data_IF_727132667329
#
_entry.id   IF_727132667329
#
_cell.length_a   1.000
_cell.length_b   1.000
_cell.length_c   1.000
_cell.angle_alpha   90.00
_cell.angle_beta   90.00
_cell.angle_gamma   90.00
#
_symmetry.space_group_name_H-M   'P 1'
#
loop_
_entity.id
_entity.type
_entity.pdbx_description
1 polymer ?
#
# COMPACT_ATOMS: atom_id res chain seq x y z
N UNK A 1 -16.47 1.76 -38.33
CA UNK A 1 -15.62 3.06 -37.27
C UNK A 1 -16.37 3.12 -36.01
N UNK A 2 -15.71 2.35 -34.79
CA UNK A 2 -16.81 2.72 -33.43
C UNK A 2 -16.98 4.62 -33.15
N UNK A 3 -18.33 4.73 -32.88
CA UNK A 3 -18.76 5.45 -32.90
C UNK A 3 -18.99 5.72 -31.36
N UNK A 4 -18.28 6.75 -30.49
CA UNK A 4 -18.76 7.65 -29.35
C UNK A 4 -19.81 7.38 -29.25
N UNK A 5 -20.49 6.73 -27.82
CA UNK A 5 -21.64 6.73 -27.23
C UNK A 5 -22.35 8.34 -27.58
N UNK A 6 -21.86 9.27 -27.09
CA UNK A 6 -22.52 10.73 -27.19
C UNK A 6 -22.19 11.43 -28.39
N UNK A 7 -21.74 11.06 -29.51
CA UNK A 7 -21.42 11.42 -31.14
C UNK A 7 -22.73 11.66 -31.41
N UNK A 8 -22.73 12.59 -31.92
CA UNK A 8 -24.27 13.50 -32.80
C UNK A 8 -23.82 13.70 -33.71
N UNK A 9 -23.31 13.07 -35.45
CA UNK A 9 -23.46 13.17 -36.50
C UNK A 9 -21.92 14.82 -36.45
N UNK A 10 -21.34 14.89 -35.53
CA UNK A 10 -20.23 15.73 -35.68
C UNK A 10 -18.99 15.05 -35.23
N UNK A 11 -18.03 14.74 -35.93
CA UNK A 11 -16.61 14.16 -35.46
C UNK A 11 -15.57 14.83 -34.86
N UNK A 12 -15.37 14.07 -33.80
CA UNK A 12 -14.57 14.81 -32.75
C UNK A 12 -13.06 15.37 -33.57
N UNK A 13 -12.34 16.87 -33.39
CA UNK A 13 -11.29 16.73 -33.84
C UNK A 13 -9.89 16.00 -32.62
N UNK A 14 -9.03 15.38 -33.94
CA UNK A 14 -8.31 14.07 -34.00
C UNK A 14 -7.43 14.49 -32.37
N UNK A 15 -6.73 15.77 -32.36
CA UNK A 15 -5.94 16.70 -31.24
C UNK A 15 -6.60 16.31 -29.92
N UNK A 16 -7.45 17.18 -30.56
CA UNK A 16 -8.44 17.45 -29.07
C UNK A 16 -8.94 16.50 -28.50
N UNK A 17 -9.41 14.91 -29.21
CA UNK A 17 -9.89 13.38 -28.92
C UNK A 17 -8.53 12.97 -28.14
N UNK A 18 -7.08 13.00 -28.68
CA UNK A 18 -5.65 12.79 -28.13
C UNK A 18 -5.73 13.15 -26.60
N UNK A 19 -5.60 14.42 -26.69
CA UNK A 19 -5.47 15.80 -25.32
C UNK A 19 -6.54 15.02 -24.19
N UNK A 20 -7.55 14.76 -24.62
CA UNK A 20 -8.72 14.63 -24.01
C UNK A 20 -8.58 12.87 -23.44
N UNK A 21 -8.64 12.00 -24.01
CA UNK A 21 -8.35 10.69 -23.54
C UNK A 21 -7.02 10.01 -23.07
N UNK A 22 -5.84 11.07 -23.39
CA UNK A 22 -4.60 10.80 -22.53
C UNK A 22 -4.20 9.81 -22.07
N UNK A 23 -3.99 8.90 -20.97
CA UNK A 23 -3.50 8.03 -21.15
C UNK A 23 -4.51 7.40 -20.36
N UNK A 24 -5.48 7.32 -20.56
CA UNK A 24 -6.93 6.56 -20.25
C UNK A 24 -6.95 5.21 -20.47
N UNK A 25 -7.06 4.52 -21.69
CA UNK A 25 -6.79 3.57 -22.43
C UNK A 25 -5.96 2.73 -21.51
N UNK A 26 -4.44 3.01 -21.63
CA UNK A 26 -3.73 2.34 -20.65
C UNK A 26 -3.90 1.57 -19.39
N UNK A 27 -4.83 3.05 -18.48
CA UNK A 27 -4.86 3.22 -17.14
C UNK A 27 -6.18 1.99 -16.87
N UNK A 28 -7.41 2.17 -18.25
CA UNK A 28 -8.34 1.40 -17.91
C UNK A 28 -7.99 0.00 -17.83
N UNK A 29 -6.62 -0.56 -18.65
CA UNK A 29 -6.89 -1.81 -18.50
C UNK A 29 -6.92 -2.48 -16.94
N UNK A 30 -5.99 -1.36 -16.10
CA UNK A 30 -6.24 -2.22 -14.75
C UNK A 30 -7.48 -2.25 -14.28
N UNK A 31 -8.23 -1.35 -14.69
CA UNK A 31 -9.96 -1.21 -14.11
C UNK A 31 -10.63 -2.61 -14.85
N UNK A 32 -9.94 -2.91 -16.06
CA UNK A 32 -11.43 -3.81 -16.79
C UNK A 32 -12.25 -4.57 -16.27
N UNK A 33 -11.37 -5.74 -15.08
CA UNK A 33 -12.04 -6.80 -14.59
C UNK A 33 -13.12 -6.33 -13.27
N UNK A 34 -12.37 -5.01 -13.13
CA UNK A 34 -13.71 -4.05 -11.96
C UNK A 34 -15.01 -3.57 -12.92
N UNK A 35 -14.81 -3.06 -13.99
CA UNK A 35 -15.75 -2.51 -14.76
C UNK A 35 -17.23 -3.99 -15.22
N UNK A 36 -16.36 -4.99 -15.06
CA UNK A 36 -16.99 -5.91 -15.32
C UNK A 36 -18.03 -6.46 -14.49
N UNK A 37 -17.27 -6.83 -12.98
CA UNK A 37 -17.55 -7.43 -11.79
C UNK A 37 -18.90 -6.09 -11.44
N UNK A 38 -18.56 -4.59 -11.46
CA UNK A 38 -19.94 -3.64 -11.78
C UNK A 38 -21.10 -3.78 -12.42
N UNK A 39 -20.90 -3.98 -13.74
CA UNK A 39 -21.52 -4.12 -14.59
C UNK A 39 -22.63 -5.69 -14.12
N UNK A 40 -21.70 -6.75 -13.91
CA UNK A 40 -22.63 -8.03 -13.63
C UNK A 40 -23.56 -7.41 -12.36
N UNK A 41 -23.28 -7.35 -11.27
CA UNK A 41 -24.01 -6.40 -9.89
C UNK A 41 -25.23 -5.72 -10.37
N UNK A 42 -24.83 -4.56 -11.46
CA UNK A 42 -25.83 -3.82 -12.10
C UNK A 42 -26.70 -4.13 -12.52
N UNK A 43 -26.51 -5.19 -13.78
CA UNK A 43 -27.56 -5.91 -14.40
C UNK A 43 -28.34 -6.95 -13.11
N UNK A 44 -27.52 -7.52 -12.61
CA UNK A 44 -28.54 -8.33 -11.62
C UNK A 44 -29.65 -7.71 -10.73
N UNK A 45 -29.04 -6.50 -10.53
CA UNK A 45 -29.98 -5.22 -9.45
C UNK A 45 -31.09 -4.77 -11.08
N UNK A 46 -30.60 -5.06 -12.23
CA UNK A 46 -32.10 -4.18 -13.41
C UNK A 46 -33.01 -5.36 -13.62
N UNK A 47 -32.46 -6.43 -12.99
CA UNK A 47 -33.30 -7.55 -13.25
C UNK A 47 -34.43 -7.52 -11.98
N UNK A 48 -34.05 -7.04 -11.05
CA UNK A 48 -34.46 -7.05 -9.74
C UNK A 48 -35.85 -6.27 -9.54
N UNK A 49 -35.40 -5.26 -10.40
CA UNK A 49 -36.36 -3.97 -10.61
C UNK A 49 -37.41 -3.82 -11.94
N UNK A 50 -37.13 -5.08 -12.74
CA UNK A 50 -38.02 -5.16 -13.55
C UNK A 50 -37.47 -4.58 -15.00
N UNK A 51 -36.24 -4.07 -14.95
CA UNK A 51 -35.83 -3.43 -16.37
C UNK A 51 -35.03 -4.55 -17.32
N UNK A 52 -34.57 -6.04 -16.94
CA UNK A 52 -34.54 -6.62 -17.17
C UNK A 52 -35.02 -7.97 -17.40
N UNK A 53 -35.29 -8.76 -18.16
CA UNK A 53 -36.23 -10.28 -17.97
C UNK A 53 -35.09 -11.43 -17.13
N UNK A 54 -35.51 -12.39 -17.03
CA UNK A 54 -34.49 -13.33 -16.51
C UNK A 54 -34.09 -13.93 -17.09
N UNK A 55 -34.24 -13.87 -18.36
CA UNK A 55 -33.26 -15.57 -19.28
C UNK A 55 -32.42 -13.99 -20.18
N UNK A 56 -33.06 -12.55 -20.14
CA UNK A 56 -31.40 -11.49 -20.40
C UNK A 56 -30.68 -11.46 -19.86
N UNK A 57 -30.95 -11.64 -18.07
CA UNK A 57 -29.50 -11.44 -16.95
C UNK A 57 -28.90 -12.90 -17.45
N UNK A 58 -29.21 -13.74 -17.70
CA UNK A 58 -28.75 -15.03 -17.82
C UNK A 58 -27.42 -15.03 -18.70
N UNK A 59 -28.11 -14.04 -20.08
CA UNK A 59 -27.24 -14.38 -21.31
C UNK A 59 -26.05 -13.45 -20.69
N UNK A 60 -26.59 -12.33 -20.69
CA UNK A 60 -25.51 -10.86 -19.85
C UNK A 60 -24.70 -11.34 -18.84
N UNK A 61 -24.72 -12.22 -18.00
CA UNK A 61 -23.80 -12.52 -16.88
C UNK A 61 -22.87 -14.24 -17.64
N UNK A 62 -23.47 -14.37 -18.52
CA UNK A 62 -22.65 -15.64 -19.29
C UNK A 62 -21.59 -14.49 -20.14
N UNK A 63 -22.07 -13.62 -20.80
CA UNK A 63 -21.09 -12.92 -21.80
C UNK A 63 -19.74 -11.84 -20.67
N UNK A 64 -20.16 -11.46 -19.75
CA UNK A 64 -19.63 -10.69 -19.19
C UNK A 64 -18.56 -11.74 -18.18
N UNK A 65 -18.70 -12.66 -18.10
CA UNK A 65 -18.05 -13.17 -17.31
C UNK A 65 -16.86 -14.35 -18.37
N UNK A 66 -17.07 -14.15 -19.44
CA UNK A 66 -16.42 -14.08 -20.72
C UNK A 66 -15.10 -12.96 -20.68
N UNK A 67 -15.90 -11.67 -20.78
CA UNK A 67 -14.93 -10.74 -20.99
C UNK A 67 -14.22 -10.67 -19.23
N UNK A 68 -14.89 -10.90 -18.09
CA UNK A 68 -14.40 -10.83 -17.24
C UNK A 68 -12.99 -12.01 -17.40
N UNK A 69 -13.38 -13.03 -17.91
CA UNK A 69 -11.84 -14.28 -18.04
C UNK A 69 -10.60 -13.38 -19.44
N UNK A 70 -10.97 -13.18 -19.89
CA UNK A 70 -9.93 -11.89 -20.95
C UNK A 70 -9.69 -10.95 -19.93
N UNK A 71 -10.36 -9.97 -19.05
CA UNK A 71 -9.36 -9.12 -18.49
C UNK A 71 -9.03 -9.40 -17.27
N UNK A 72 -8.88 -11.21 -16.46
CA UNK A 72 -8.26 -11.58 -16.04
C UNK A 72 -6.77 -12.32 -16.23
N UNK A 73 -6.33 -12.86 -17.45
CA UNK A 73 -5.14 -12.92 -18.39
C UNK A 73 -4.65 -12.15 -18.81
N UNK A 74 -5.03 -10.82 -18.80
CA UNK A 74 -4.63 -9.79 -19.65
C UNK A 74 -4.80 -9.47 -21.03
N UNK A 75 -5.82 -10.13 -21.51
CA UNK A 75 -5.88 -10.17 -23.14
C UNK A 75 -7.10 -9.39 -23.10
N UNK A 76 -7.60 -8.47 -22.39
CA UNK A 76 -8.54 -7.67 -22.54
C UNK A 76 -7.64 -6.20 -23.16
N UNK A 77 -8.34 -5.82 -24.21
CA UNK A 77 -7.74 -4.44 -25.05
C UNK A 77 -9.06 -3.07 -25.15
N UNK A 78 -8.60 -2.37 -25.21
CA UNK A 78 -9.25 -1.35 -25.58
C UNK A 78 -9.28 -0.61 -26.83
N UNK A 79 -9.92 -0.99 -28.13
CA UNK A 79 -9.68 -0.69 -29.44
C UNK A 79 -9.50 0.34 -29.49
N UNK A 80 -8.22 1.22 -30.78
CA UNK A 80 -8.63 2.42 -31.29
C UNK A 80 -9.60 3.33 -31.74
N UNK A 81 -9.96 4.10 -31.15
CA UNK A 81 -11.31 5.20 -31.39
C UNK A 81 -12.15 4.56 -30.12
N UNK A 82 -11.87 3.97 -29.24
CA UNK A 82 -12.69 3.56 -28.15
C UNK A 82 -12.16 4.76 -27.24
N UNK A 83 -13.18 5.17 -26.34
CA UNK A 83 -12.22 6.22 -24.77
C UNK A 83 -11.94 5.62 -23.77
N UNK A 84 -12.60 4.35 -23.27
CA UNK A 84 -12.34 3.73 -22.12
C UNK A 84 -12.57 2.31 -21.92
N UNK A 85 -12.78 1.85 -20.74
CA UNK A 85 -12.90 0.56 -20.69
C UNK A 85 -14.65 0.53 -20.60
N UNK A 86 -15.39 1.58 -20.18
CA UNK A 86 -16.73 1.25 -19.77
C UNK A 86 -17.51 1.08 -21.52
N UNK A 87 -17.11 1.96 -22.32
CA UNK A 87 -17.39 1.97 -24.07
C UNK A 87 -16.87 0.44 -24.35
N UNK A 88 -16.07 0.37 -24.29
CA UNK A 88 -15.26 -1.30 -24.66
C UNK A 88 -16.04 -2.41 -24.41
N UNK A 89 -16.39 -2.55 -22.84
CA UNK A 89 -17.41 -3.56 -22.66
C UNK A 89 -18.73 -3.56 -22.95
N UNK A 90 -19.48 -2.05 -23.18
CA UNK A 90 -20.75 -2.34 -23.74
C UNK A 90 -20.66 -2.16 -25.17
N UNK A 91 -19.67 -1.72 -26.27
CA UNK A 91 -18.87 -2.55 -27.70
C UNK A 91 -18.93 -3.91 -27.67
N UNK A 92 -18.35 -4.52 -26.73
CA UNK A 92 -18.42 -5.89 -27.40
C UNK A 92 -19.81 -6.85 -26.80
N UNK A 93 -20.45 -6.78 -25.54
CA UNK A 93 -21.59 -6.58 -25.83
C UNK A 93 -22.44 -6.68 -26.87
N UNK A 94 -22.51 -5.62 -27.25
CA UNK A 94 -23.16 -4.91 -28.12
C UNK A 94 -23.20 -5.67 -29.64
N UNK A 95 -21.82 -6.47 -29.84
CA UNK A 95 -21.56 -6.84 -30.98
C UNK A 95 -21.84 -8.18 -30.83
N UNK A 96 -21.76 -8.88 -29.62
CA UNK A 96 -22.27 -10.77 -29.70
C UNK A 96 -23.98 -10.39 -29.05
N UNK A 97 -24.46 -9.42 -28.58
CA UNK A 97 -26.13 -9.69 -28.35
C UNK A 97 -26.74 -8.67 -28.52
N UNK A 98 -26.18 -7.48 -29.62
CA UNK A 98 -27.43 -6.94 -30.32
C UNK A 98 -27.65 -5.94 -28.97
N UNK A 99 -28.74 -5.31 -29.49
CA UNK A 99 -29.77 -4.44 -28.83
C UNK A 99 -29.70 -5.04 -27.14
N UNK A 100 -29.58 -5.81 -27.01
CA UNK A 100 -29.94 -6.67 -25.74
C UNK A 100 -28.37 -6.08 -24.85
N UNK A 101 -27.08 -5.94 -25.49
CA UNK A 101 -25.61 -5.66 -24.88
C UNK A 101 -25.95 -4.36 -24.65
N UNK A 102 -26.55 -3.31 -25.23
CA UNK A 102 -26.89 -1.22 -24.71
C UNK A 102 -27.82 -1.41 -23.65
N UNK A 103 -28.59 -2.25 -23.10
CA UNK A 103 -29.50 -2.40 -21.77
C UNK A 103 -28.73 -2.07 -20.57
N UNK A 104 -27.48 -2.50 -20.65
CA UNK A 104 -26.48 -2.26 -19.66
C UNK A 104 -26.28 -1.00 -19.18
N UNK A 105 -26.08 -0.02 -19.85
CA UNK A 105 -26.22 1.19 -19.43
C UNK A 105 -27.51 1.78 -19.11
N UNK A 106 -28.25 1.27 -18.95
CA UNK A 106 -29.57 1.59 -17.73
C UNK A 106 -29.06 2.35 -16.35
N UNK A 107 -29.98 2.92 -15.74
CA UNK A 107 -29.79 4.13 -14.33
C UNK A 107 -28.30 4.03 -14.23
N UNK A 108 -27.09 4.92 -15.07
CA UNK A 108 -26.12 4.37 -14.47
C UNK A 108 -24.91 5.72 -15.82
N UNK A 109 -24.10 6.23 -15.28
CA UNK A 109 -22.69 7.06 -15.70
C UNK A 109 -22.02 6.40 -15.99
N UNK A 110 -21.27 6.98 -16.27
CA UNK A 110 -19.23 6.78 -16.62
C UNK A 110 -18.99 7.38 -15.36
N UNK A 111 -19.55 8.04 -14.52
CA UNK A 111 -18.78 8.91 -13.37
C UNK A 111 -18.78 8.17 -12.67
N UNK A 112 -20.46 7.29 -12.24
CA UNK A 112 -20.64 6.18 -10.96
C UNK A 112 -19.88 4.73 -11.66
N UNK A 113 -19.46 4.76 -12.63
CA UNK A 113 -18.59 3.56 -13.04
C UNK A 113 -17.23 3.62 -12.60
N UNK A 114 -16.90 4.73 -13.00
CA UNK A 114 -14.72 4.62 -12.49
C UNK A 114 -15.15 4.61 -11.54
N UNK A 115 -15.68 5.78 -10.34
CA UNK A 115 -15.75 5.54 -9.29
C UNK A 115 -15.88 4.29 -8.50
N UNK A 116 -16.48 3.25 -8.36
CA UNK A 116 -17.13 1.85 -8.57
C UNK A 116 -15.63 1.16 -8.75
N UNK A 117 -15.40 1.08 -10.08
CA UNK A 117 -13.62 0.49 -10.43
C UNK A 117 -12.64 0.95 -9.71
N UNK A 118 -12.41 2.39 -9.36
CA UNK A 118 -11.41 2.62 -8.80
C UNK A 118 -11.32 1.95 -7.40
N UNK A 119 -12.97 2.34 -6.71
CA UNK A 119 -12.77 1.32 -5.21
C UNK A 119 -12.78 0.34 -5.33
N UNK A 120 -13.26 -0.67 -6.11
CA UNK A 120 -12.95 -2.23 -6.20
C UNK A 120 -11.43 -2.19 -6.69
N UNK A 121 -10.94 -2.05 -7.27
CA UNK A 121 -9.55 -1.57 -7.72
C UNK A 121 -8.88 -1.55 -6.64
N UNK A 122 -8.99 -0.33 -5.80
CA UNK A 122 -7.95 0.26 -4.43
C UNK A 122 -8.28 -1.17 -3.36
N UNK A 123 -9.52 -1.64 -3.31
CA UNK A 123 -9.77 -2.66 -2.31
C UNK A 123 -8.79 -4.09 -2.35
N UNK A 124 -8.78 -4.57 -3.98
CA UNK A 124 -7.72 -5.54 -3.86
C UNK A 124 -6.52 -4.92 -3.57
N UNK A 125 -6.25 -3.91 -4.05
CA UNK A 125 -4.41 -3.13 -4.06
C UNK A 125 -4.40 -3.50 -2.38
N UNK A 126 -5.06 -2.75 -1.69
CA UNK A 126 -4.59 -2.49 0.13
C UNK A 126 -4.68 -4.18 0.70
N UNK A 127 -5.85 -4.99 0.10
CA UNK A 127 -5.35 -6.25 0.27
C UNK A 127 -3.77 -7.00 0.28
N UNK A 128 -3.63 -6.88 -1.22
CA UNK A 128 -2.32 -7.23 -1.48
C UNK A 128 -1.21 -6.58 -0.58
N UNK A 129 -1.27 -5.26 -0.39
CA UNK A 129 -0.48 -4.41 0.63
C UNK A 129 -0.17 -4.65 1.81
N UNK A 130 -1.24 -5.32 2.90
CA UNK A 130 -1.66 -6.04 4.02
C UNK A 130 -1.11 -7.05 3.95
N UNK A 131 -0.99 -7.94 2.57
CA UNK A 131 0.13 -9.06 2.88
C UNK A 131 0.92 -9.47 2.78
N UNK A 132 1.73 -8.25 1.89
CA UNK A 132 2.91 -8.26 1.85
C UNK A 132 3.78 -6.92 2.96
N UNK A 133 3.16 -6.59 3.51
CA UNK A 133 3.56 -5.85 4.73
C UNK A 133 3.96 -6.82 5.90
N UNK A 134 2.50 -7.86 6.08
CA UNK A 134 2.67 -8.93 6.85
C UNK A 134 3.60 -9.54 6.65
N UNK A 135 4.03 -9.64 5.30
CA UNK A 135 5.49 -10.80 4.74
C UNK A 135 6.27 -10.00 5.30
N UNK A 136 6.48 -8.95 5.14
CA UNK A 136 7.90 -7.87 5.61
C UNK A 136 8.08 -7.73 7.18
N UNK A 137 6.47 -7.89 7.85
CA UNK A 137 6.44 -8.04 9.14
C UNK A 137 7.18 -9.38 9.95
N UNK A 138 7.01 -10.26 9.35
CA UNK A 138 7.15 -11.66 9.46
C UNK A 138 8.16 -11.78 9.49
N UNK A 139 9.20 -11.74 8.70
CA UNK A 139 10.87 -11.70 8.50
C UNK A 139 11.81 -11.16 9.92
N UNK A 140 11.17 -9.49 9.67
CA UNK A 140 11.62 -8.37 10.90
C UNK A 140 11.17 -9.43 12.55
N UNK A 141 10.05 -10.05 12.76
CA UNK A 141 10.00 -10.63 13.68
C UNK A 141 11.12 -11.67 14.11
N UNK A 142 11.03 -12.59 12.79
CA UNK A 142 11.75 -13.80 12.81
C UNK A 142 13.49 -13.19 13.25
N UNK A 143 14.06 -12.50 12.53
CA UNK A 143 15.28 -11.68 12.48
C UNK A 143 15.45 -10.86 14.11
N UNK A 144 14.83 -10.26 14.45
CA UNK A 144 14.29 -9.46 15.84
C UNK A 144 14.83 -10.65 16.82
N UNK A 145 14.27 -11.60 16.80
CA UNK A 145 14.40 -13.15 18.15
C UNK A 145 15.95 -13.77 17.68
N UNK A 146 15.63 -13.99 16.57
CA UNK A 146 17.05 -14.56 16.48
C UNK A 146 18.47 -14.06 16.39
N UNK A 147 18.22 -12.80 16.59
CA UNK A 147 19.49 -11.58 16.54
C UNK A 147 19.40 -10.91 18.51
N UNK A 148 18.62 -11.51 19.08
CA UNK A 148 17.68 -10.67 20.03
C UNK A 148 19.32 -10.56 21.11
N UNK A 149 19.71 -11.43 21.55
CA UNK A 149 21.25 -11.39 22.26
C UNK A 149 22.13 -10.71 21.64
N UNK A 150 22.62 -10.01 20.13
CA UNK A 150 23.67 -9.69 19.51
C UNK A 150 23.33 -7.98 19.79
N UNK A 151 24.59 -7.11 20.62
CA UNK A 151 24.31 -6.27 20.65
C UNK A 151 24.69 -5.20 19.71
N UNK A 152 24.20 -4.19 19.15
CA UNK A 152 24.29 -3.44 18.21
C UNK A 152 24.68 -1.95 19.00
N UNK A 153 25.34 -1.30 18.90
CA UNK A 153 25.54 0.33 18.71
C UNK A 153 24.59 1.14 18.77
N UNK A 154 23.67 1.78 19.74
CA UNK A 154 23.09 2.92 19.95
C UNK A 154 23.58 4.12 19.51
N UNK A 155 23.19 5.35 18.46
CA UNK A 155 23.17 6.42 18.57
C UNK A 155 22.67 7.47 18.66
N UNK A 156 22.73 8.56 19.17
CA UNK A 156 21.88 9.71 19.07
C UNK A 156 22.92 10.92 18.18
N UNK A 157 22.16 11.76 17.66
CA UNK A 157 23.33 12.97 16.69
C UNK A 157 24.22 12.51 16.20
N UNK A 158 24.00 10.76 15.40
CA UNK A 158 25.39 10.29 15.20
C UNK A 158 26.46 9.94 15.85
N UNK A 159 26.32 10.11 17.29
CA UNK A 159 27.56 10.26 18.33
C UNK A 159 26.83 8.67 18.83
N UNK A 160 28.15 7.89 19.20
CA UNK A 160 28.15 6.38 20.00
C UNK A 160 27.27 6.54 20.87
N UNK A 161 26.03 6.35 21.70
CA UNK A 161 25.60 6.38 22.74
C UNK A 161 25.00 5.48 24.12
N UNK A 162 24.32 4.64 23.81
CA UNK A 162 24.09 3.53 24.57
C UNK A 162 24.07 1.74 23.86
N UNK A 163 24.22 1.06 24.25
CA UNK A 163 23.96 -0.35 23.98
C UNK A 163 22.39 -0.56 23.54
N UNK A 164 22.53 -0.87 22.23
CA UNK A 164 20.89 -1.37 21.54
C UNK A 164 21.54 -3.54 21.44
N UNK A 165 20.21 -3.75 20.89
CA UNK A 165 20.16 -5.09 19.81
C UNK A 165 19.79 -4.72 18.40
N UNK A 166 20.39 -6.39 17.55
CA UNK A 166 19.84 -6.35 16.34
C UNK A 166 18.24 -6.66 16.26
N UNK A 167 18.05 -7.13 17.77
CA UNK A 167 16.84 -7.12 17.78
C UNK A 167 15.48 -6.50 18.25
N UNK A 168 16.39 -5.14 18.60
CA UNK A 168 15.25 -3.97 18.76
C UNK A 168 15.37 -3.14 18.32
N UNK A 169 16.46 -3.50 16.98
CA UNK A 169 16.76 -2.65 15.67
C UNK A 169 15.27 -3.49 14.90
N UNK A 170 15.48 -5.23 14.81
CA UNK A 170 14.22 -5.40 13.93
C UNK A 170 13.17 -5.17 14.26
N UNK A 171 12.89 -5.29 15.66
CA UNK A 171 11.45 -5.02 16.37
C UNK A 171 10.79 -3.44 15.89
N UNK A 172 11.68 -2.57 16.15
CA UNK A 172 11.56 -1.28 15.82
C UNK A 172 10.72 -1.05 14.80
N UNK A 173 11.27 -1.61 13.22
CA UNK A 173 10.34 -1.66 12.31
C UNK A 173 8.96 -2.46 12.54
N UNK A 174 9.68 -3.77 12.42
CA UNK A 174 8.42 -4.35 12.82
C UNK A 174 6.84 -3.71 13.60
N UNK A 175 7.11 -3.16 14.49
CA UNK A 175 6.54 -2.61 15.61
C UNK A 175 5.51 -0.99 14.35
N UNK A 176 6.90 -0.58 14.14
CA UNK A 176 6.19 0.57 12.94
C UNK A 176 4.80 0.50 12.14
N UNK A 177 5.32 -0.92 11.45
CA UNK A 177 4.50 -1.52 10.39
C UNK A 177 3.28 -2.02 11.11
N UNK A 178 2.63 -1.54 12.54
CA UNK A 178 1.20 -2.22 12.76
C UNK A 178 0.88 -0.68 12.20
N UNK A 179 1.67 0.08 13.11
CA UNK A 179 0.92 1.71 12.75
C UNK A 179 1.01 2.06 11.62
N UNK A 180 1.46 1.96 10.88
CA UNK A 180 1.00 2.04 8.93
C UNK A 180 -0.17 0.94 8.87
N UNK A 181 -0.29 -0.23 9.18
CA UNK A 181 -1.67 -1.33 8.43
C UNK A 181 -2.70 -0.64 9.36
N UNK A 182 -2.84 0.09 10.38
CA UNK A 182 -3.75 1.00 11.23
C UNK A 182 -4.58 2.13 10.53
N UNK A 183 -3.65 2.78 9.94
CA UNK A 183 -3.83 3.77 9.03
C UNK A 183 -4.24 3.71 8.03
N UNK A 184 -3.75 2.72 7.14
CA UNK A 184 -3.90 1.74 6.08
C UNK A 184 -5.91 1.39 5.93
N UNK A 185 -5.82 0.89 7.30
CA UNK A 185 -7.23 0.69 7.53
C UNK A 185 -8.53 0.91 7.77
N UNK A 186 -7.71 2.35 8.20
CA UNK A 186 -9.07 3.81 8.41
C UNK A 186 -8.94 3.92 6.70
N UNK A 187 -8.37 3.97 6.06
CA UNK A 187 -8.60 4.26 4.38
C UNK A 187 -9.44 3.34 4.08
N UNK A 188 -9.11 2.09 4.32
CA UNK A 188 -9.98 0.97 3.50
C UNK A 188 -11.19 1.06 3.96
N UNK A 189 -11.70 1.51 5.14
CA UNK A 189 -12.79 1.68 5.75
C UNK A 189 -13.66 2.85 4.78
N UNK A 190 -12.95 4.13 3.88
CA UNK A 190 -13.34 4.90 3.64
C UNK A 190 -14.13 4.69 2.27
N UNK A 191 -12.76 3.92 1.51
CA UNK A 191 -13.06 2.94 0.40
C UNK A 191 -13.61 1.60 0.16
N UNK A 192 -14.35 1.10 0.88
CA UNK A 192 -15.23 0.25 1.12
C UNK A 192 -16.99 0.90 1.40
N UNK A 193 -16.89 1.63 0.20
CA UNK A 193 -18.49 2.27 0.41
C UNK A 193 -18.73 2.28 -1.28
N UNK A 194 -20.07 1.99 -1.11
CA UNK A 194 -20.50 1.47 -2.72
C UNK A 194 -21.02 3.18 -3.40
N UNK A 195 -20.74 3.09 -4.53
CA UNK A 195 -20.60 4.66 -4.98
C UNK A 195 -22.05 4.01 -6.20
N UNK A 196 -22.25 3.16 -6.38
CA UNK A 196 -23.17 2.64 -7.87
C UNK A 196 -24.51 3.02 -7.32
N UNK A 197 -25.32 4.03 -8.65
CA UNK A 197 -26.44 4.09 -8.80
C UNK A 197 -26.36 5.54 -8.37
N UNK A 198 -25.32 6.28 -8.23
CA UNK A 198 -25.24 7.85 -7.93
C UNK A 198 -25.36 8.69 -9.67
N UNK A 199 -25.24 7.54 -10.45
CA UNK A 199 -25.07 7.85 -11.69
C UNK A 199 -24.38 9.10 -12.28
N UNK A 200 -24.92 10.57 -12.44
CA UNK A 200 -23.65 11.20 -12.81
C UNK A 200 -23.31 12.18 -11.77
N UNK A 201 -23.65 11.88 -10.55
CA UNK A 201 -23.86 12.20 -8.98
C UNK A 201 -25.06 13.01 -8.84
N UNK A 202 -26.15 13.03 -9.25
CA UNK A 202 -27.72 13.26 -8.60
C UNK A 202 -28.57 12.60 -8.56
N UNK A 203 -28.36 11.01 -8.82
CA UNK A 203 -29.22 10.18 -8.55
C UNK A 203 -29.62 9.35 -10.03
N UNK A 204 -31.03 9.22 -9.98
CA UNK A 204 -31.73 8.43 -11.14
C UNK A 204 -33.41 8.85 -10.58
N UNK A 205 -34.25 8.94 -11.77
CA UNK A 205 -35.72 8.42 -11.75
C UNK A 205 -36.15 6.94 -11.59
N UNK A 206 -35.19 6.21 -12.11
CA UNK A 206 -35.56 4.76 -12.15
C UNK A 206 -35.46 4.09 -10.03
N UNK A 207 -36.07 3.11 -10.27
CA UNK A 207 -35.95 2.32 -8.46
C UNK A 207 -35.28 1.69 -8.58
N UNK A 208 -33.35 1.97 -8.06
CA UNK A 208 -32.33 1.54 -8.23
C UNK A 208 -32.63 1.13 -7.02
N UNK A 209 -31.93 -0.33 -6.94
CA UNK A 209 -31.92 -1.23 -5.49
C UNK A 209 -29.93 -1.18 -5.35
N UNK A 210 -30.05 0.46 -4.89
CA UNK A 210 -28.34 0.29 -4.33
C UNK A 210 -27.70 -0.76 -3.46
N UNK A 211 -28.53 -1.11 -2.28
CA UNK A 211 -28.79 -1.73 -1.32
C UNK A 211 -27.91 -3.30 -2.09
N UNK A 212 -28.66 -3.49 -2.58
CA UNK A 212 -28.44 -4.83 -3.65
C UNK A 212 -27.60 -4.83 -4.32
N UNK A 213 -26.84 -3.91 -4.88
CA UNK A 213 -25.64 -4.04 -6.01
C UNK A 213 -24.35 -3.52 -4.19
N UNK A 214 -24.52 -3.25 -3.33
CA UNK A 214 -23.55 -3.22 -2.12
C UNK A 214 -23.44 -4.49 -1.51
N UNK A 215 -24.09 -5.46 -1.45
CA UNK A 215 -24.06 -7.01 -0.96
C UNK A 215 -23.64 -7.62 -1.96
N UNK A 216 -23.81 -7.88 -3.06
CA UNK A 216 -23.35 -8.48 -4.59
C UNK A 216 -22.00 -7.89 -5.04
N UNK A 217 -21.76 -7.21 -4.04
CA UNK A 217 -20.06 -6.21 -4.31
C UNK A 217 -18.93 -6.33 -2.95
N UNK A 218 -19.74 -7.06 -2.13
CA UNK A 218 -19.37 -7.28 -0.46
C UNK A 218 -18.98 -5.86 -0.12
N UNK A 219 -19.61 -4.83 -0.55
CA UNK A 219 -19.31 -3.41 0.62
C UNK A 219 -19.67 -3.60 1.69
N UNK A 220 -18.87 -3.02 2.71
CA UNK A 220 -19.60 -2.62 4.35
C UNK A 220 -20.86 -1.69 4.03
N UNK A 221 -20.86 -0.60 3.61
CA UNK A 221 -22.22 0.25 3.12
C UNK A 221 -22.33 1.43 1.63
N UNK A 222 -22.96 1.79 1.65
CA UNK A 222 -23.57 2.80 0.50
C UNK A 222 -22.47 4.08 0.75
N UNK A 223 -21.80 4.97 -0.19
CA UNK A 223 -22.27 6.27 -0.23
C UNK A 223 -23.64 7.10 -0.20
N UNK A 224 -23.94 7.11 1.24
CA UNK A 224 -25.73 7.49 1.07
C UNK A 224 -25.98 8.62 0.00
N UNK A 225 -25.49 9.68 0.00
CA UNK A 225 -25.48 10.70 -0.39
C UNK A 225 -25.27 10.93 -1.77
N UNK A 226 -26.00 11.15 -2.92
CA UNK A 226 -25.12 10.36 -4.26
C UNK A 226 -23.99 11.69 -4.93
N UNK A 227 -24.48 13.01 -4.34
CA UNK A 227 -23.67 13.99 -4.49
C UNK A 227 -22.05 13.67 -3.92
N UNK A 228 -22.09 12.95 -3.07
CA UNK A 228 -21.20 13.11 -2.00
C UNK A 228 -20.31 11.86 -2.85
N UNK A 229 -21.09 10.72 -3.25
CA UNK A 229 -20.25 9.67 -3.97
C UNK A 229 -19.46 10.29 -5.47
N UNK A 230 -20.17 11.45 -5.79
CA UNK A 230 -19.13 11.94 -7.16
C UNK A 230 -17.82 12.69 -6.20
N UNK A 231 -18.40 13.42 -4.55
CA UNK A 231 -17.42 14.43 -4.28
C UNK A 231 -16.32 13.69 -3.58
N UNK A 232 -16.44 12.23 -3.42
CA UNK A 232 -15.50 11.09 -2.72
C UNK A 232 -15.12 11.49 -3.93
N UNK A 233 -14.49 10.78 -4.79
CA UNK A 233 -13.03 10.79 -5.97
C UNK A 233 -12.05 11.72 -5.48
N UNK A 234 -10.41 11.51 -5.61
CA UNK A 234 -9.87 12.52 -5.60
C UNK A 234 -9.27 12.22 -3.50
N UNK A 235 -10.98 12.19 -2.87
CA UNK A 235 -10.97 12.46 -1.23
C UNK A 235 -10.39 10.99 -1.00
N UNK A 236 -11.00 9.74 -1.82
CA UNK A 236 -10.66 8.74 -1.46
C UNK A 236 -9.09 7.86 -1.62
N UNK A 237 -8.65 7.82 -2.92
CA UNK A 237 -7.40 8.22 -3.37
C UNK A 237 -6.33 9.13 -2.50
N UNK A 238 -6.53 10.52 -2.49
CA UNK A 238 -5.75 10.89 -1.40
C UNK A 238 -5.63 10.15 0.13
N UNK A 239 -6.72 9.86 0.58
CA UNK A 239 -6.67 9.09 1.89
C UNK A 239 -5.53 7.89 2.13
N UNK A 240 -6.10 6.93 0.69
CA UNK A 240 -5.42 6.03 0.94
C UNK A 240 -4.01 6.08 0.18
N UNK A 241 -3.42 7.38 -0.65
CA UNK A 241 -1.87 7.75 -0.82
C UNK A 241 -1.44 8.25 0.84
N UNK A 242 -1.88 8.72 1.18
CA UNK A 242 -1.64 8.95 2.87
C UNK A 242 -1.15 8.04 3.48
N UNK A 243 -1.68 6.71 3.50
CA UNK A 243 -1.33 5.36 3.85
C UNK A 243 -0.14 5.05 3.60
N UNK A 244 -0.67 4.88 1.92
CA UNK A 244 0.58 4.22 1.17
C UNK A 244 1.78 5.09 1.68
N UNK A 245 2.08 6.14 1.85
CA UNK A 245 3.33 7.23 2.58
C UNK A 245 3.64 7.46 3.81
N UNK A 246 3.05 6.66 4.40
CA UNK A 246 3.05 5.84 5.82
C UNK A 246 4.23 4.94 5.99
N UNK A 247 3.89 3.88 4.81
CA UNK A 247 4.84 2.31 4.67
C UNK A 247 5.93 2.82 3.72
N UNK A 248 5.50 3.62 3.21
CA UNK A 248 6.44 3.92 1.90
C UNK A 248 7.26 4.49 2.99
N UNK A 249 7.75 5.73 4.35
CA UNK A 249 8.32 6.50 4.77
C UNK A 249 8.95 5.59 6.15
N UNK A 250 8.44 4.46 6.30
CA UNK A 250 9.02 3.24 7.26
C UNK A 250 10.06 2.64 6.27
N UNK A 251 9.31 1.97 5.04
CA UNK A 251 10.55 1.62 4.22
C UNK A 251 11.99 2.25 3.98
N UNK A 252 11.54 3.62 3.52
CA UNK A 252 12.79 4.92 3.28
C UNK A 252 13.72 4.57 4.76
N UNK A 253 13.07 4.95 5.63
CA UNK A 253 14.21 4.89 6.63
C UNK A 253 14.73 3.58 7.28
N UNK A 254 13.88 2.55 7.01
CA UNK A 254 14.58 0.76 7.02
C UNK A 254 15.79 1.29 5.74
N UNK A 255 15.42 1.19 4.99
CA UNK A 255 16.41 1.35 3.57
C UNK A 255 17.60 2.43 3.90
N UNK A 256 17.73 3.53 4.38
CA UNK A 256 18.39 4.05 4.98
C UNK A 256 19.45 3.69 5.85
N UNK A 257 19.17 3.26 7.03
CA UNK A 257 19.40 2.44 8.28
C UNK A 257 20.80 1.97 7.37
N UNK A 258 19.68 0.62 6.82
CA UNK A 258 20.66 -0.99 5.70
C UNK A 258 21.71 0.03 4.94
N UNK A 259 21.62 0.83 3.95
CA UNK A 259 22.34 1.49 3.40
C UNK A 259 23.66 2.08 4.16
N UNK A 260 23.56 2.51 5.59
CA UNK A 260 24.54 2.95 6.50
C UNK A 260 25.12 1.88 7.18
N UNK A 261 24.38 0.62 7.42
CA UNK A 261 24.64 -0.29 8.72
C UNK A 261 25.76 -0.85 7.59
N UNK A 262 25.44 -1.25 6.22
CA UNK A 262 26.38 -2.18 5.79
C UNK A 262 27.38 -1.06 4.92
N UNK A 263 27.46 -0.31 5.24
CA UNK A 263 29.17 1.02 4.86
C UNK A 263 30.16 0.39 5.09
N UNK A 264 31.14 0.42 4.72
CA UNK A 264 32.56 0.37 5.02
C UNK A 264 33.05 0.73 6.41
N UNK A 265 32.30 1.92 6.93
CA UNK A 265 32.65 2.63 8.00
C UNK A 265 32.04 1.72 9.43
N UNK A 266 30.31 1.71 9.85
CA UNK A 266 29.73 0.91 10.57
C UNK A 266 30.26 -0.51 10.63
N UNK A 267 30.13 -1.43 8.86
CA UNK A 267 30.10 -2.92 8.96
C UNK A 267 29.25 -3.76 9.83
N UNK A 268 27.65 -3.18 10.40
CA UNK A 268 27.09 -3.82 11.38
C UNK A 268 26.29 -4.57 10.73
N UNK A 269 26.43 -4.63 9.27
CA UNK A 269 25.55 -5.85 8.52
C UNK A 269 25.92 -6.17 7.57
N UNK A 270 25.75 -6.93 6.80
CA UNK A 270 26.28 -7.76 5.44
C UNK A 270 25.24 -7.91 4.62
N UNK A 271 25.49 -7.52 3.07
CA UNK A 271 24.18 -8.09 2.29
C UNK A 271 25.45 -9.55 1.31
N UNK A 272 24.64 -10.51 1.01
CA UNK A 272 25.17 -11.62 0.07
C UNK A 272 25.98 -10.82 -0.67
N UNK A 273 26.62 -11.72 -2.07
CA UNK A 273 27.27 -11.10 -2.68
C UNK A 273 26.24 -10.96 -3.85
N UNK A 274 25.50 -11.87 -3.84
CA UNK A 274 24.16 -11.48 -4.91
C UNK A 274 23.24 -10.67 -4.81
N UNK A 275 23.40 -9.76 -4.12
CA UNK A 275 22.15 -8.99 -3.53
C UNK A 275 22.83 -7.65 -3.77
N UNK A 276 24.23 -7.11 -3.77
CA UNK A 276 25.20 -6.18 -3.83
C UNK A 276 25.65 -6.22 -5.90
N UNK A 277 25.62 -4.85 -6.12
CA UNK A 277 26.01 -4.32 -7.58
C UNK A 277 27.63 -4.36 -7.45
N UNK A 278 28.34 -4.57 -8.52
CA UNK A 278 29.62 -4.53 -8.44
C UNK A 278 30.39 -2.82 -9.26
N UNK A 279 31.57 -2.36 -9.15
CA UNK A 279 32.27 -0.93 -9.62
C UNK A 279 32.41 -1.34 -10.96
N UNK A 280 32.22 -1.40 -11.89
CA UNK A 280 33.47 -1.17 -13.18
C UNK A 280 34.85 -0.88 -13.08
N UNK A 281 35.21 -0.16 -11.96
CA UNK A 281 36.80 -0.20 -12.02
C UNK A 281 36.84 -0.35 -10.76
N UNK A 282 36.17 -0.58 -9.31
CA UNK A 282 36.72 -0.91 -8.53
C UNK A 282 35.79 -2.18 -7.60
N UNK A 283 37.48 -3.25 -8.12
CA UNK A 283 36.55 -4.83 -7.82
C UNK A 283 36.11 -4.93 -6.42
N UNK A 284 36.86 -4.17 -5.53
CA UNK A 284 36.13 -4.29 -4.27
C UNK A 284 35.01 -3.85 -3.75
N UNK A 285 34.87 -2.63 -4.48
CA UNK A 285 33.05 -2.59 -4.54
C UNK A 285 31.91 -3.09 -4.65
N UNK A 286 31.03 -3.19 -3.23
CA UNK A 286 29.56 -3.47 -3.56
C UNK A 286 28.78 -3.02 -2.77
N UNK A 287 27.48 -2.48 -3.85
CA UNK A 287 26.72 -1.74 -3.76
C UNK A 287 25.46 -1.99 -3.17
N UNK A 288 24.72 -1.17 -2.00
CA UNK A 288 23.25 -2.00 -1.65
C UNK A 288 22.35 -1.00 -2.37
N UNK A 289 22.48 -1.19 -4.07
CA UNK A 289 21.62 -0.54 -4.90
C UNK A 289 19.73 -0.41 -4.87
N UNK A 290 19.79 -1.92 -4.73
CA UNK A 290 18.26 -2.12 -3.73
C UNK A 290 17.66 -1.63 -2.83
N UNK A 291 18.28 -0.92 -1.80
CA UNK A 291 18.06 -0.29 -0.93
C UNK A 291 18.05 1.35 -0.61
N UNK A 292 18.97 1.76 -1.79
CA UNK A 292 19.48 3.05 -2.35
C UNK A 292 17.86 3.58 -3.21
N UNK A 293 17.59 2.48 -4.34
CA UNK A 293 16.31 2.38 -4.94
C UNK A 293 15.03 2.16 -4.20
N UNK A 294 15.17 1.39 -2.68
CA UNK A 294 13.69 1.53 -2.04
C UNK A 294 13.55 2.90 -1.52
N UNK A 295 14.74 3.41 -1.34
CA UNK A 295 14.76 4.84 -0.28
C UNK A 295 14.16 5.62 -1.30
N UNK A 296 14.37 5.91 -2.82
CA UNK A 296 14.18 7.11 -3.87
C UNK A 296 12.82 6.79 -4.09
N UNK A 297 12.28 5.73 -4.29
CA UNK A 297 10.84 5.00 -4.76
C UNK A 297 10.15 5.40 -3.45
N UNK A 298 10.25 5.22 -2.00
CA UNK A 298 9.57 4.97 -1.05
C UNK A 298 9.36 7.19 -1.06
N UNK A 299 10.40 7.15 -1.15
CA UNK A 299 10.38 9.09 -0.88
C UNK A 299 9.82 9.82 -2.06
N UNK A 300 9.20 9.04 -3.26
CA UNK A 300 8.41 9.68 -4.38
C UNK A 300 7.56 9.36 -3.99
N UNK A 301 6.82 8.19 -3.63
CA UNK A 301 5.42 7.98 -2.55
C UNK A 301 5.18 8.75 -1.80
N UNK A 302 6.04 9.01 -0.72
CA UNK A 302 5.48 10.08 0.10
C UNK A 302 4.90 11.38 -0.57
N UNK A 303 5.32 11.83 -1.51
CA UNK A 303 4.90 13.07 -2.01
C UNK A 303 3.36 12.83 -3.33
N UNK A 304 2.83 11.58 -3.34
CA UNK A 304 2.21 11.45 -4.25
C UNK A 304 0.66 12.01 -3.30
N UNK A 305 0.29 11.96 -1.83
CA UNK A 305 -1.30 12.75 -1.94
C UNK A 305 -0.61 13.98 -2.02
N UNK A 306 0.62 14.87 -1.69
CA UNK A 306 -0.07 16.31 -2.04
C UNK A 306 0.06 16.12 -3.67
N UNK A 307 0.38 15.09 -4.80
CA UNK A 307 0.14 15.51 -5.99
C UNK A 307 -1.25 15.30 -6.46
N UNK A 308 -2.24 14.15 -5.44
CA UNK A 308 -3.37 14.18 -5.62
C UNK A 308 -4.09 15.31 -5.42
N UNK A 309 -3.75 15.83 -4.08
CA UNK A 309 -3.80 17.80 -3.63
C UNK A 309 -4.10 18.27 -4.54
N UNK A 310 -3.33 18.57 -5.26
CA UNK A 310 -3.33 19.44 -6.22
C UNK A 310 -4.11 18.95 -7.51
N UNK A 311 -4.12 18.32 -7.65
CA UNK A 311 -5.21 17.64 -9.33
C UNK A 311 -6.66 17.97 -8.54
N UNK A 312 -7.15 17.78 -7.19
CA UNK A 312 -8.34 18.06 -7.21
C UNK A 312 -8.51 19.58 -6.50
N UNK A 313 -7.52 20.36 -6.39
CA UNK A 313 -7.45 21.55 -6.07
C UNK A 313 -8.89 22.17 -6.56
N UNK A 314 -9.62 23.18 -6.38
CA UNK A 314 -10.50 24.44 -7.08
C UNK A 314 -11.72 23.52 -7.90
N UNK A 315 -12.37 22.37 -7.27
CA UNK A 315 -13.00 22.03 -8.27
C UNK A 315 -14.47 22.10 -7.20
N UNK A 316 -15.38 22.59 -7.87
CA UNK A 316 -16.70 22.49 -7.14
C UNK A 316 -16.78 21.08 -6.76
N UNK A 317 -18.23 20.70 -6.22
CA UNK A 317 -19.23 19.62 -6.09
C UNK A 317 -19.44 19.10 -7.86
N UNK A 318 -19.31 17.82 -7.84
CA UNK A 318 -19.70 17.22 -9.05
C UNK A 318 -18.75 16.56 -10.10
N UNK A 319 -18.89 16.25 -10.95
CA UNK A 319 -17.99 15.14 -11.73
C UNK A 319 -17.20 16.54 -12.57
N UNK A 320 -15.53 16.72 -12.80
CA UNK A 320 -14.52 17.46 -13.63
C UNK A 320 -13.89 16.58 -13.85
N UNK A 321 -13.40 16.41 -15.18
CA UNK A 321 -12.49 15.92 -16.15
C UNK A 321 -11.05 15.83 -15.49
N UNK A 322 -10.76 17.02 -15.01
CA UNK A 322 -9.61 16.91 -14.18
C UNK A 322 -9.09 15.43 -12.82
N UNK A 323 -10.05 15.15 -12.41
CA UNK A 323 -10.14 13.94 -11.89
C UNK A 323 -9.75 12.67 -12.70
N UNK A 324 -9.72 12.78 -13.64
CA UNK A 324 -8.93 11.70 -14.52
C UNK A 324 -7.56 11.68 -14.67
N UNK A 325 -6.91 12.46 -14.18
CA UNK A 325 -5.09 12.93 -13.69
C UNK A 325 -5.18 11.83 -12.99
N UNK A 326 -6.05 11.80 -11.53
CA UNK A 326 -5.34 10.78 -10.38
C UNK A 326 -5.31 9.53 -11.36
N UNK A 327 -5.77 8.93 -11.77
CA UNK A 327 -5.52 7.53 -12.05
C UNK A 327 -3.74 7.68 -12.59
N UNK A 328 -3.50 8.83 -13.12
CA UNK A 328 -1.69 8.52 -13.48
C UNK A 328 -0.55 8.13 -12.47
N UNK A 329 -1.02 9.28 -11.84
CA UNK A 329 0.05 9.20 -10.38
C UNK A 329 -0.64 7.67 -9.12
N UNK A 330 -1.98 7.50 -9.17
CA UNK A 330 -2.44 6.21 -8.28
C UNK A 330 -2.67 5.11 -8.58
N UNK A 331 -2.68 4.87 -9.76
CA UNK A 331 -2.56 3.29 -10.16
C UNK A 331 -1.26 2.83 -10.40
N UNK A 332 0.12 3.44 -10.83
CA UNK A 332 1.45 2.75 -10.76
C UNK A 332 1.95 2.90 -9.44
N UNK A 333 1.55 3.53 -8.40
CA UNK A 333 2.00 4.03 -7.19
C UNK A 333 1.83 2.41 -6.18
N UNK A 334 1.06 1.96 -6.68
CA UNK A 334 0.90 0.81 -5.75
C UNK A 334 2.23 -0.29 -6.59
N UNK A 335 2.18 -0.65 -7.74
CA UNK A 335 3.00 -1.37 -8.27
C UNK A 335 4.47 -0.90 -7.58
N UNK A 336 4.39 0.11 -7.67
CA UNK A 336 6.15 0.29 -6.94
C UNK A 336 5.81 0.57 -5.67
N UNK A 337 5.35 0.78 -5.08
CA UNK A 337 4.74 0.21 -3.22
C UNK A 337 5.56 -1.71 -3.15
N UNK A 338 4.25 -2.15 -4.18
CA UNK A 338 4.82 -3.60 -3.59
C UNK A 338 5.91 -3.95 -4.01
N UNK A 339 6.50 -3.97 -5.14
CA UNK A 339 7.80 -4.19 -5.46
C UNK A 339 8.87 -3.72 -4.55
N UNK A 340 8.75 -2.33 -3.98
CA UNK A 340 9.76 -2.05 -2.44
C UNK A 340 9.24 -2.85 -1.86
N UNK A 341 8.37 -3.44 -1.33
CA UNK A 341 7.82 -4.21 -0.15
C UNK A 341 8.55 -5.74 -0.33
N UNK A 342 8.43 -6.51 -1.55
CA UNK A 342 8.76 -7.42 -1.98
C UNK A 342 10.41 -7.46 -1.92
N UNK A 343 11.03 -6.34 -2.59
CA UNK A 343 11.99 -6.35 -2.37
C UNK A 343 13.14 -6.42 -1.20
N UNK A 344 12.22 -5.37 -0.18
CA UNK A 344 12.81 -5.25 1.27
C UNK A 344 12.82 -6.69 2.02
N UNK A 345 11.50 -7.48 1.79
CA UNK A 345 11.51 -8.40 2.20
C UNK A 345 12.27 -9.46 2.22
N UNK A 346 13.03 -9.63 0.88
CA UNK A 346 13.57 -10.32 0.00
C UNK A 346 15.24 -10.43 0.92
N UNK A 347 15.29 -9.02 1.08
CA UNK A 347 16.71 -8.42 1.48
C UNK A 347 16.96 -8.67 2.65
N UNK A 348 15.93 -8.26 3.67
CA UNK A 348 15.92 -8.46 5.22
C UNK A 348 16.09 -9.81 5.84
N UNK A 349 15.28 -10.93 4.60
CA UNK A 349 15.68 -12.53 5.42
C UNK A 349 17.15 -12.90 4.95
N UNK A 350 17.87 -12.45 3.98
CA UNK A 350 19.23 -12.64 3.69
C UNK A 350 20.13 -11.46 3.98
N UNK A 351 19.89 -10.78 5.30
CA UNK A 351 20.77 -9.80 5.89
C UNK A 351 21.90 -10.49 6.97
N UNK A 352 23.15 -10.67 6.67
CA UNK A 352 23.72 -11.29 7.74
C UNK A 352 24.07 -9.65 8.91
N UNK A 353 23.80 -10.16 10.29
CA UNK A 353 24.73 -9.04 11.00
C UNK A 353 25.95 -9.53 11.67
N UNK A 354 27.21 -8.86 11.78
CA UNK A 354 28.12 -8.57 12.78
C UNK A 354 27.75 -9.01 13.84
N UNK A 355 28.12 -9.99 14.36
CA UNK A 355 28.08 -10.06 15.77
C UNK A 355 29.66 -9.90 16.76
N UNK A 356 30.28 -9.52 15.83
CA UNK A 356 31.88 -9.10 16.56
C UNK A 356 31.81 -7.53 16.66
N UNK A 357 31.47 -6.66 16.33
CA UNK A 357 31.16 -4.79 16.64
C UNK A 357 31.66 -4.65 18.02
N UNK A 358 31.65 -5.53 18.64
CA UNK A 358 32.25 -4.82 20.11
C UNK A 358 33.25 -5.50 20.65
N UNK A 359 33.73 -5.99 19.26
CA UNK A 359 35.42 -6.41 19.59
C UNK A 359 36.18 -5.06 19.32
N UNK A 360 36.00 -3.82 18.68
CA UNK A 360 36.41 -2.63 18.55
C UNK A 360 36.16 -1.41 19.74
N UNK A 361 37.32 -1.36 20.45
CA UNK A 361 37.45 -0.80 21.17
C UNK A 361 36.75 1.25 21.50
N UNK A 362 36.71 0.89 20.03
CA UNK A 362 35.98 2.14 20.05
C UNK A 362 34.43 2.44 20.40
N UNK A 363 33.62 1.45 20.73
CA UNK A 363 32.51 0.76 20.98
C UNK A 363 32.26 0.95 23.26
N UNK A 364 33.79 1.26 23.54
CA UNK A 364 33.78 0.74 24.70
C UNK A 364 32.56 2.02 25.73
N UNK A 365 33.14 2.97 25.25
CA UNK A 365 32.45 3.87 26.09
C UNK A 365 30.91 4.36 26.17
N UNK A 366 29.70 3.22 25.06
CA UNK A 366 28.69 3.11 25.29
C UNK A 366 28.26 2.28 26.25
N UNK A 367 28.84 1.96 27.31
CA UNK A 367 28.58 0.94 28.10
C UNK A 367 28.50 2.20 30.08
N UNK A 368 29.06 3.10 29.45
CA UNK A 368 29.22 4.32 30.91
C UNK A 368 28.26 4.62 31.50
N UNK A 369 26.83 4.28 30.93
CA UNK A 369 25.64 4.63 31.54
C UNK A 369 25.28 3.77 32.10
N UNK A 370 25.52 2.02 31.62
CA UNK A 370 24.97 1.05 32.35
C UNK A 370 26.06 1.14 33.93
N UNK A 371 27.43 1.25 33.44
CA UNK A 371 28.00 1.51 35.10
C UNK A 371 27.54 2.06 36.14
N UNK A 372 27.44 3.53 35.61
CA UNK A 372 26.73 4.49 36.52
C UNK A 372 25.17 4.18 37.12
N UNK A 373 24.26 2.92 36.23
CA UNK A 373 23.47 2.65 37.18
C UNK A 373 23.56 1.31 37.42
N UNK A 374 24.52 1.04 37.89
CA UNK A 374 25.23 -0.21 38.68
C UNK A 374 25.52 0.28 39.37
N UNK A 375 25.94 1.32 39.64
CA UNK A 375 26.96 2.31 40.89
C UNK A 375 25.91 2.86 41.94
N UNK A 376 24.17 3.47 40.90
CA UNK A 376 23.32 3.54 41.63
C UNK A 376 22.44 2.68 42.18
N UNK A 377 22.24 1.17 41.90
CA UNK A 377 21.59 0.34 42.33
C UNK A 377 22.34 -0.22 43.44
N UNK A 378 23.59 -0.04 43.49
CA UNK A 378 24.66 -0.24 44.74
C UNK A 378 24.24 0.85 45.91
N UNK A 379 23.80 2.35 45.80
CA UNK A 379 23.25 2.90 46.63
C UNK A 379 24.20 4.24 46.62
N UNK A 380 24.86 4.37 45.33
CA UNK A 380 25.80 5.48 45.13
C UNK A 380 24.66 6.65 44.46
N UNK A 381 24.65 8.00 45.25
CA UNK A 381 23.50 9.09 44.48
C UNK A 381 24.17 9.28 43.23
N UNK A 382 23.24 9.44 42.17
CA UNK A 382 23.11 9.57 40.82
C UNK A 382 24.45 9.83 40.44
N UNK A 383 24.11 11.70 40.94
CA UNK A 383 25.22 12.43 40.18
C UNK A 383 26.79 12.15 40.62
N UNK A 384 26.88 11.50 41.70
CA UNK A 384 28.57 11.37 42.57
C UNK A 384 28.85 9.79 41.98
N UNK A 385 27.80 8.84 41.43
CA UNK A 385 27.97 7.65 40.32
C UNK A 385 28.81 8.51 38.91
N UNK A 386 28.01 9.05 38.24
CA UNK A 386 28.13 9.93 37.12
C UNK A 386 29.47 10.34 37.14
N UNK A 387 29.38 11.44 38.00
CA UNK A 387 31.44 12.33 38.41
C UNK A 387 32.14 11.20 38.54
N UNK A 388 32.08 9.98 39.00
CA UNK A 388 33.01 8.65 39.52
C UNK A 388 33.22 8.38 38.11
N UNK A 389 32.42 7.74 37.40
CA UNK A 389 32.39 7.39 35.71
C UNK A 389 33.32 7.73 35.10
N UNK A 390 32.77 9.13 34.68
CA UNK A 390 33.45 10.33 34.54
C UNK A 390 34.89 10.43 34.49
N UNK A 391 35.24 10.74 35.69
CA UNK A 391 37.11 11.07 36.50
C UNK A 391 37.64 9.44 35.67
N UNK A 392 37.08 8.46 35.69
CA UNK A 392 37.53 6.97 35.73
C UNK A 392 37.67 6.96 34.06
N UNK A 393 36.62 7.75 32.94
CA UNK A 393 37.56 7.51 31.28
C UNK A 393 37.95 8.50 31.30
N UNK A 394 38.03 9.79 31.97
CA UNK A 394 39.47 11.38 31.75
C UNK A 394 40.76 9.99 32.34
N UNK A 395 40.16 9.39 33.25
CA UNK A 395 41.73 9.12 33.40
C UNK A 395 42.00 7.33 32.38
N UNK A 396 41.47 7.14 31.56
CA UNK A 396 41.73 5.93 30.79
C UNK A 396 41.45 4.65 31.66
N UNK A 397 40.63 4.60 32.65
CA UNK A 397 40.89 3.64 33.78
C UNK A 397 38.97 2.79 33.83
N UNK A 398 38.43 3.13 32.59
CA UNK A 398 37.07 2.91 32.56
C UNK A 398 36.93 1.51 31.79
N UNK A 399 36.46 0.27 32.57
CA UNK A 399 36.49 -1.11 31.82
C UNK A 399 35.21 -0.86 31.98
N UNK A 400 34.41 -1.62 30.30
CA UNK A 400 33.23 -1.59 30.48
C UNK A 400 32.79 -2.96 30.72
N UNK A 401 31.87 -2.82 31.77
CA UNK A 401 31.21 -4.44 31.57
C UNK A 401 29.90 -4.36 30.08
N UNK A 402 30.04 -5.32 29.97
CA UNK A 402 29.84 -5.64 28.32
C UNK A 402 28.73 -6.02 28.53
N UNK A 403 28.03 -7.14 29.27
CA UNK A 403 26.68 -7.69 29.88
C UNK A 403 25.61 -6.91 30.34
N UNK A 404 25.07 -6.41 29.73
CA UNK A 404 23.38 -5.68 29.70
C UNK A 404 22.45 -6.45 29.30
N UNK A 405 21.76 -6.41 30.72
CA UNK A 405 20.35 -7.03 30.53
C UNK A 405 19.48 -6.01 31.36
N UNK A 406 18.35 -5.39 30.73
CA UNK A 406 17.22 -5.13 31.11
C UNK A 406 16.08 -5.79 31.39
N UNK A 407 15.07 -5.26 32.38
CA UNK A 407 13.93 -6.12 32.76
C UNK A 407 12.79 -5.49 32.11
N UNK A 408 12.49 -4.20 31.85
CA UNK A 408 11.56 -3.42 31.48
C UNK A 408 10.82 -3.85 30.38
N UNK A 409 9.72 -3.85 30.01
CA UNK A 409 9.48 -3.55 28.25
C UNK A 409 9.66 -3.01 27.39
N UNK A 410 10.11 -3.86 26.21
CA UNK A 410 10.49 -3.40 24.88
C UNK A 410 11.85 -3.16 24.80
N UNK A 411 13.14 -3.48 25.62
CA UNK A 411 14.49 -3.42 25.98
C UNK A 411 14.86 -4.18 25.91
N UNK A 412 16.36 -4.54 25.48
CA UNK A 412 17.62 -5.67 26.14
C UNK A 412 16.91 -6.85 26.78
N UNK A 413 16.81 -7.99 26.48
CA UNK A 413 16.47 -8.68 27.21
C UNK A 413 14.75 -8.95 27.31
N UNK A 414 14.03 -8.03 27.18
CA UNK A 414 12.57 -8.43 26.78
C UNK A 414 11.74 -7.78 25.63
N UNK A 415 11.86 -7.83 24.66
CA UNK A 415 11.93 -7.22 23.35
C UNK A 415 10.33 -7.09 23.10
N UNK A 416 9.59 -7.68 23.88
CA UNK A 416 7.82 -8.07 24.10
C UNK A 416 7.27 -8.17 22.31
N UNK A 417 7.93 -8.97 21.41
CA UNK A 417 7.92 -9.30 20.06
C UNK A 417 6.36 -10.02 20.07
N UNK A 418 5.99 -10.75 21.28
CA UNK A 418 4.74 -11.75 21.09
C UNK A 418 3.32 -10.20 21.20
N UNK A 419 3.88 -9.30 21.72
CA UNK A 419 3.03 -8.27 22.09
C UNK A 419 2.57 -7.17 20.61
N UNK A 420 4.17 -7.41 20.10
CA UNK A 420 3.74 -6.50 18.81
C UNK A 420 2.89 -7.81 17.62
N UNK A 421 3.24 -8.58 17.96
CA UNK A 421 2.80 -9.92 17.03
C UNK A 421 1.34 -9.76 17.23
N UNK A 422 0.64 -9.84 18.46
CA UNK A 422 -0.64 -9.72 18.39
C UNK A 422 -1.72 -8.35 18.12
N UNK A 423 -0.40 -7.06 18.38
CA UNK A 423 -0.84 -5.77 17.43
C UNK A 423 -0.93 -6.24 16.15
N UNK A 424 -0.07 -6.35 15.78
CA UNK A 424 -0.39 -7.14 14.08
C UNK A 424 -1.80 -7.60 13.65
N UNK A 425 -1.74 -8.98 14.27
CA UNK A 425 -2.97 -10.13 13.90
C UNK A 425 -4.24 -9.39 14.09
N UNK A 426 -4.24 -8.34 15.10
CA UNK A 426 -5.50 -7.12 15.74
C UNK A 426 -5.76 -6.91 14.76
N UNK A 427 -5.11 -6.04 14.02
CA UNK A 427 -5.31 -5.03 13.12
C UNK A 427 -5.69 -5.31 11.47
N UNK A 428 -4.71 -6.83 11.14
CA UNK A 428 -5.34 -7.69 10.37
C UNK A 428 -6.52 -8.39 9.91
N UNK A 429 -7.47 -8.56 11.43
CA UNK A 429 -8.35 -9.30 11.77
C UNK A 429 -9.41 -7.93 11.28
N UNK A 430 -9.09 -6.91 11.22
CA UNK A 430 -9.92 -5.53 11.60
C UNK A 430 -10.62 -5.54 10.18
N UNK A 431 -9.77 -6.17 8.85
CA UNK A 431 -10.14 -5.64 7.70
C UNK A 431 -11.11 -6.52 6.97
N UNK A 432 -12.09 -6.35 6.14
CA UNK A 432 -13.33 -6.75 6.02
C UNK A 432 -12.99 -7.87 4.46
N UNK A 433 -11.81 -8.46 4.12
CA UNK A 433 -11.30 -9.08 2.79
C UNK A 433 -12.39 -10.58 2.63
N UNK A 434 -12.79 -11.35 3.91
CA UNK A 434 -13.51 -12.51 3.58
C UNK A 434 -14.86 -11.90 2.70
N UNK A 435 -15.38 -10.93 2.94
CA UNK A 435 -16.75 -10.71 2.74
C UNK A 435 -16.60 -10.21 0.98
N UNK A 436 -15.88 -9.32 1.03
CA UNK A 436 -15.17 -8.87 -0.27
C UNK A 436 -14.95 -10.09 -1.32
N UNK A 437 -14.33 -11.18 -1.21
CA UNK A 437 -13.56 -12.11 -2.17
C UNK A 437 -14.34 -13.18 -2.09
N UNK A 438 -15.48 -13.94 -1.26
CA UNK A 438 -16.61 -14.00 -1.40
C UNK A 438 -17.67 -13.60 -2.21
N UNK A 439 -18.03 -12.29 -2.52
CA UNK A 439 -18.99 -11.43 -3.30
C UNK A 439 -18.79 -11.74 -4.42
N UNK A 440 -16.97 -11.62 -4.71
CA UNK A 440 -16.31 -11.11 -6.20
C UNK A 440 -16.41 -12.89 -6.57
N UNK A 441 -16.21 -14.03 -6.09
CA UNK A 441 -16.54 -15.46 -6.62
C UNK A 441 -17.82 -15.56 -6.52
N UNK A 442 -18.96 -15.61 -6.18
CA UNK A 442 -19.92 -15.87 -6.25
C UNK A 442 -20.16 -14.72 -7.82
N UNK A 443 -20.31 -14.16 -7.61
CA UNK A 443 -20.57 -13.03 -8.79
C UNK A 443 -19.83 -13.83 -10.51
N UNK A 444 -18.81 -14.01 -10.36
CA UNK A 444 -17.77 -14.90 -11.52
C UNK A 444 -18.53 -16.34 -11.31
N UNK A 445 -18.60 -17.34 -10.30
CA UNK A 445 -19.07 -18.00 -10.56
C UNK A 445 -20.63 -18.81 -10.74
N UNK A 446 -21.28 -18.01 -10.45
CA UNK A 446 -22.63 -18.39 -10.42
C UNK A 446 -23.43 -18.54 -9.27
#
# INVERSE_FOLDING_TARGET
>A
MAQKLWEKNVQVDHEVDEFTVGKDRELDLYLAKYDVLGSMAHITMLESIGLLAKDELDVLLKELRSIYALADKGEFIIEEGIEDVHSQVELMLTRQLGDLGKKIHSGRSRNDQVLLDLKLFTRNRIQSLVELVKGLFDVLISQSNRYKEVLLPGYTHLQIAMPSSFGLWFGAYAESLVDDLRLLQAAYKICNRNPLGSAAGYGSSFPLNRQMTTDLLGFDSLDYNVVYAQMGRGKMERTVAFAMAGIAGTLSKLAFDACMFNSQNFGFIKLPDQFTTGSSIMPHKKNPDVFELTRAKSNKIQGLPQQITLICNNLPSGYFRDLQLIKEVFIPAFDELEDCLRMVTHMMREVKVNEHILDDDRYALMFSVEEVNRRVLAGIPFRDAYKQVGLEIEAGKFIPDKNVHHTHEGSIGNLCNDQITSMMQDVIKSFSFGRMNEAEKKLIQG
#
